data_IF_358387799914
#
_entry.id   IF_358387799914
#
_cell.length_a   1.000
_cell.length_b   1.000
_cell.length_c   1.000
_cell.angle_alpha   90.00
_cell.angle_beta   90.00
_cell.angle_gamma   90.00
#
_symmetry.space_group_name_H-M   'P 1'
#
loop_
_entity.id
_entity.type
_entity.pdbx_description
1 polymer ?
#
# COMPACT_ATOMS: atom_id res chain seq x y z
N UNK A 1 -17.04 22.27 -12.42
CA UNK A 1 -15.98 22.13 -13.02
C UNK A 1 -15.23 21.57 -11.57
N UNK A 2 -15.44 21.74 -10.25
CA UNK A 2 -14.62 21.76 -8.82
C UNK A 2 -15.33 20.13 -8.13
N UNK A 3 -16.63 20.07 -8.34
CA UNK A 3 -17.62 19.12 -8.39
C UNK A 3 -16.98 17.74 -8.77
N UNK A 4 -17.11 17.86 -10.40
CA UNK A 4 -16.70 16.53 -11.32
C UNK A 4 -15.38 15.81 -10.67
N UNK A 5 -14.54 16.58 -10.19
CA UNK A 5 -12.95 16.00 -10.06
C UNK A 5 -12.76 15.49 -8.87
N UNK A 6 -13.88 15.91 -7.31
CA UNK A 6 -13.91 15.15 -6.49
C UNK A 6 -14.52 14.14 -6.35
N UNK A 7 -15.50 13.58 -6.61
CA UNK A 7 -15.97 12.70 -7.04
C UNK A 7 -15.42 11.22 -8.00
N UNK A 8 -14.47 11.75 -8.74
CA UNK A 8 -13.31 10.91 -9.73
C UNK A 8 -12.50 10.28 -8.29
N UNK A 9 -11.76 11.31 -7.57
CA UNK A 9 -11.03 11.43 -6.74
C UNK A 9 -11.21 10.45 -5.76
N UNK A 10 -12.53 10.40 -5.03
CA UNK A 10 -13.20 9.60 -4.16
C UNK A 10 -13.59 8.20 -4.78
N UNK A 11 -13.96 7.68 -5.84
CA UNK A 11 -14.45 6.51 -6.91
C UNK A 11 -12.79 5.86 -6.46
N UNK A 12 -11.83 6.91 -7.29
CA UNK A 12 -10.66 6.08 -6.90
C UNK A 12 -9.89 5.59 -5.66
N UNK A 13 -10.36 6.42 -4.95
CA UNK A 13 -9.64 6.22 -3.16
C UNK A 13 -10.23 4.89 -2.81
N UNK A 14 -11.27 4.74 -3.28
CA UNK A 14 -12.17 3.69 -2.52
C UNK A 14 -11.64 2.54 -3.19
N UNK A 15 -11.81 2.72 -4.06
CA UNK A 15 -11.11 1.46 -5.56
C UNK A 15 -9.92 1.10 -5.43
N UNK A 16 -8.74 1.99 -4.79
CA UNK A 16 -7.14 1.79 -4.57
C UNK A 16 -7.33 1.21 -3.01
N UNK A 17 -8.61 1.60 -2.02
CA UNK A 17 -8.62 0.87 -0.54
C UNK A 17 -9.05 -0.37 -0.43
N UNK A 18 -9.88 -1.19 -1.52
CA UNK A 18 -10.47 -2.61 -1.72
C UNK A 18 -9.00 -3.10 -2.28
N UNK A 19 -8.46 -2.13 -3.20
CA UNK A 19 -7.52 -3.36 -3.80
C UNK A 19 -6.20 -3.52 -2.83
N UNK A 20 -6.01 -2.46 -1.80
CA UNK A 20 -5.14 -2.92 -0.78
C UNK A 20 -5.34 -3.81 0.35
N UNK A 21 -6.89 -4.08 0.43
CA UNK A 21 -7.51 -4.45 1.44
C UNK A 21 -6.78 -5.99 0.85
N UNK A 22 -7.26 -6.25 -0.43
CA UNK A 22 -6.98 -7.53 -1.00
C UNK A 22 -5.41 -8.08 -1.06
N UNK A 23 -4.83 -6.86 -1.45
CA UNK A 23 -3.16 -7.13 -1.05
C UNK A 23 -2.89 -7.51 0.83
N UNK A 24 -3.87 -6.87 1.40
CA UNK A 24 -3.20 -7.07 2.87
C UNK A 24 -3.44 -8.60 3.34
N UNK A 25 -4.67 -9.57 2.49
CA UNK A 25 -5.27 -11.14 2.53
C UNK A 25 -4.15 -11.64 1.75
N UNK A 26 -3.80 -11.22 1.21
CA UNK A 26 -2.87 -12.08 -0.24
C UNK A 26 -1.88 -12.15 0.53
N UNK A 27 -1.25 -11.05 1.27
CA UNK A 27 0.28 -10.99 1.52
C UNK A 27 0.35 -11.83 2.94
N UNK A 28 -1.11 -12.09 3.60
CA UNK A 28 -0.88 -13.25 4.96
C UNK A 28 -1.27 -14.50 4.62
N UNK A 29 -1.72 -15.03 3.47
CA UNK A 29 -1.69 -16.16 3.30
C UNK A 29 -0.26 -16.25 2.25
N UNK A 30 0.78 -15.41 1.79
CA UNK A 30 1.92 -15.95 1.32
C UNK A 30 2.99 -16.17 2.58
N UNK A 31 2.67 -15.06 3.82
CA UNK A 31 3.66 -15.36 5.09
C UNK A 31 3.18 -16.80 5.73
N UNK A 32 2.23 -17.39 5.44
CA UNK A 32 1.61 -18.66 6.45
C UNK A 32 2.05 -19.77 5.44
N UNK A 33 2.50 -19.53 4.36
CA UNK A 33 3.16 -20.22 3.65
C UNK A 33 4.95 -20.86 4.11
N UNK A 34 5.48 -19.77 4.77
CA UNK A 34 6.74 -19.61 5.07
C UNK A 34 7.15 -20.45 6.06
N UNK A 35 7.89 -21.17 6.40
CA UNK A 35 8.53 -22.16 7.40
C UNK A 35 8.69 -20.75 8.84
N UNK A 36 7.97 -21.17 9.65
CA UNK A 36 8.37 -19.73 11.00
C UNK A 36 9.46 -18.82 11.37
N UNK A 37 11.23 -19.57 11.10
CA UNK A 37 12.05 -19.24 11.05
C UNK A 37 12.86 -18.92 9.98
N UNK A 38 11.99 -18.75 9.02
CA UNK A 38 12.52 -18.08 7.61
C UNK A 38 13.20 -16.57 7.69
N UNK A 39 14.41 -16.19 7.79
CA UNK A 39 14.60 -14.89 7.48
C UNK A 39 13.37 -14.20 6.70
N UNK A 40 13.19 -14.52 5.47
CA UNK A 40 12.43 -14.12 4.36
C UNK A 40 11.00 -13.61 4.84
N UNK A 41 10.49 -13.54 6.21
CA UNK A 41 9.24 -13.11 6.49
C UNK A 41 9.71 -12.28 7.50
N UNK A 42 10.65 -11.88 7.92
CA UNK A 42 10.96 -10.06 8.38
C UNK A 42 10.41 -9.52 6.62
N UNK A 43 10.87 -9.72 6.30
CA UNK A 43 10.96 -8.79 4.84
C UNK A 43 9.63 -8.56 4.28
N UNK A 44 8.54 -9.93 4.28
CA UNK A 44 7.07 -9.68 3.80
C UNK A 44 6.43 -9.03 5.35
N UNK A 45 6.75 -9.10 6.91
CA UNK A 45 6.23 -7.82 7.60
C UNK A 45 6.34 -6.95 7.28
N UNK A 46 7.56 -6.41 6.32
CA UNK A 46 8.02 -5.13 6.27
C UNK A 46 7.00 -4.56 5.52
N UNK A 47 6.94 -5.53 4.11
CA UNK A 47 5.44 -5.22 2.96
C UNK A 47 4.19 -5.01 3.40
N UNK A 48 3.58 -5.81 4.46
CA UNK A 48 2.53 -5.65 4.57
C UNK A 48 2.56 -4.60 5.69
N UNK A 49 3.25 -4.37 6.47
CA UNK A 49 2.87 -3.33 6.95
C UNK A 49 2.67 -1.79 5.91
N UNK A 50 3.95 -1.48 4.98
CA UNK A 50 3.75 -1.06 4.01
C UNK A 50 2.37 -1.03 3.54
N UNK A 51 1.93 -1.96 2.85
CA UNK A 51 0.72 -2.28 2.53
C UNK A 51 -0.43 -1.36 3.57
N UNK A 52 -0.63 -1.97 4.50
CA UNK A 52 -1.27 -1.37 5.35
C UNK A 52 -1.62 -0.34 5.54
N UNK A 53 -0.15 0.58 6.19
CA UNK A 53 -0.11 2.34 5.65
C UNK A 53 -0.35 2.44 4.65
N UNK A 54 -0.57 2.58 3.55
CA UNK A 54 -0.78 2.54 2.54
C UNK A 54 -2.66 2.93 1.93
N UNK A 55 -3.44 1.90 2.87
CA UNK A 55 -4.96 1.58 2.94
C UNK A 55 -5.55 2.56 3.85
N UNK A 56 -4.59 3.16 5.05
CA UNK A 56 -4.95 3.73 5.70
C UNK A 56 -4.43 5.47 5.33
N UNK A 57 -3.91 5.62 4.16
CA UNK A 57 -3.77 6.88 3.77
C UNK A 57 -4.35 6.72 2.54
N UNK A 58 -5.50 5.41 1.90
CA UNK A 58 -6.49 5.85 0.79
C UNK A 58 -7.30 6.50 1.91
N UNK A 59 -7.60 5.74 2.86
CA UNK A 59 -9.27 5.80 3.87
C UNK A 59 -8.82 7.46 4.05
N UNK A 60 -7.92 7.76 4.60
CA UNK A 60 -7.42 9.11 5.41
C UNK A 60 -7.45 10.56 4.03
N UNK A 61 -7.31 9.96 2.72
CA UNK A 61 -7.49 10.75 1.64
C UNK A 61 -8.74 10.77 1.39
N UNK A 62 -9.56 10.24 1.42
CA UNK A 62 -11.43 10.38 1.47
C UNK A 62 -11.87 11.25 2.77
N UNK A 63 -11.44 11.15 3.96
CA UNK A 63 -11.61 12.31 5.33
C UNK A 63 -11.39 13.45 4.39
N UNK A 64 -10.03 13.68 3.67
CA UNK A 64 -9.37 15.02 3.25
C UNK A 64 -9.90 15.56 2.25
N UNK A 65 -10.31 14.81 1.31
CA UNK A 65 -11.55 15.48 0.14
C UNK A 65 -13.11 16.14 0.88
N UNK A 66 -12.98 15.19 1.30
CA UNK A 66 -14.57 15.82 2.27
C UNK A 66 -14.58 17.21 2.95
N UNK A 67 -13.32 17.21 3.66
CA UNK A 67 -12.81 18.83 4.34
C UNK A 67 -12.77 19.75 3.54
N UNK A 68 -12.11 19.17 1.91
CA UNK A 68 -11.57 20.17 1.36
C UNK A 68 -10.41 20.69 1.58
N UNK A 69 -10.21 20.21 2.01
CA UNK A 69 -8.77 20.47 2.85
C UNK A 69 -7.45 20.31 1.39
N UNK A 70 -7.43 21.36 0.49
CA UNK A 70 -6.73 21.28 -0.57
C UNK A 70 -4.82 20.99 0.03
N UNK A 71 -4.34 22.24 0.71
CA UNK A 71 -2.99 21.73 1.91
C UNK A 71 -2.72 20.65 2.36
N UNK A 72 -3.94 19.79 3.22
CA UNK A 72 -3.57 18.52 3.24
C UNK A 72 -3.27 17.09 1.97
N UNK A 73 -4.48 17.85 1.01
CA UNK A 73 -4.19 16.82 0.26
C UNK A 73 -2.98 17.05 -0.91
N UNK A 74 -2.31 18.13 -0.86
CA UNK A 74 -1.30 18.34 -2.05
C UNK A 74 -0.25 17.48 -1.00
N UNK A 75 0.39 18.00 0.40
CA UNK A 75 1.00 17.23 1.23
C UNK A 75 1.21 15.45 1.29
N UNK A 76 -0.22 15.29 1.10
CA UNK A 76 -0.40 13.85 1.42
C UNK A 76 0.50 13.43 -0.06
N UNK A 77 -0.06 13.90 -1.56
CA UNK A 77 0.17 13.38 -2.36
C UNK A 77 1.56 13.30 -2.86
N UNK A 78 2.04 14.18 -1.66
CA UNK A 78 4.15 14.09 -2.49
C UNK A 78 4.15 12.82 -1.33
N UNK A 79 4.14 12.85 -0.23
CA UNK A 79 4.22 11.75 0.41
C UNK A 79 4.27 10.29 0.17
N UNK A 80 2.79 10.09 -0.69
CA UNK A 80 2.71 8.81 -1.41
C UNK A 80 3.83 8.87 -2.36
N UNK A 81 4.37 9.62 -3.27
CA UNK A 81 5.22 9.31 -4.28
C UNK A 81 6.14 8.67 -3.31
N UNK A 82 6.94 9.37 -2.74
CA UNK A 82 8.02 9.16 -2.02
C UNK A 82 7.68 7.84 -1.24
N UNK A 83 6.57 7.56 -0.33
CA UNK A 83 6.56 5.98 0.38
C UNK A 83 6.02 4.90 -0.95
N UNK A 84 5.82 5.61 -1.94
CA UNK A 84 5.38 4.70 -3.48
C UNK A 84 6.41 4.02 -4.08
N UNK A 85 7.88 4.94 -4.10
CA UNK A 85 8.76 4.55 -4.47
C UNK A 85 9.77 3.16 -3.82
N UNK A 86 9.62 3.75 -2.41
CA UNK A 86 9.84 2.97 -1.42
C UNK A 86 9.08 1.69 -1.57
N UNK A 87 7.79 1.72 -1.50
CA UNK A 87 7.17 0.13 -1.30
C UNK A 87 7.57 -0.34 -2.60
N UNK A 88 7.59 0.51 -4.12
CA UNK A 88 8.01 -0.75 -5.06
C UNK A 88 9.89 -1.65 -5.18
N UNK A 89 10.25 -0.60 -3.89
CA UNK A 89 12.10 -0.98 -3.92
C UNK A 89 11.69 -1.98 -3.03
N UNK A 90 10.71 -2.07 -2.07
CA UNK A 90 10.84 -3.32 -0.70
C UNK A 90 9.67 -4.29 -1.46
N UNK A 91 9.02 -4.36 -1.94
CA UNK A 91 8.05 -5.41 -2.81
C UNK A 91 9.08 -6.03 -3.94
N UNK A 92 9.87 -5.44 -4.53
CA UNK A 92 11.08 -5.87 -5.54
C UNK A 92 11.55 -6.37 -5.06
N UNK A 93 12.60 -5.98 -3.70
CA UNK A 93 13.49 -6.41 -2.79
C UNK A 93 12.67 -8.04 -2.21
N UNK A 94 11.54 -7.86 -2.06
CA UNK A 94 10.71 -8.84 -1.09
C UNK A 94 10.65 -10.39 -2.12
N UNK A 95 10.33 -10.09 -3.61
CA UNK A 95 9.66 -11.05 -4.33
C UNK A 95 11.88 -11.46 -4.67
N UNK A 96 12.37 -10.94 -4.64
CA UNK A 96 13.85 -11.50 -5.23
C UNK A 96 14.61 -12.14 -4.60
N UNK A 97 14.18 -11.65 -3.16
CA UNK A 97 14.94 -12.74 -2.12
C UNK A 97 13.87 -14.09 -2.01
N UNK A 98 12.75 -14.15 -2.42
CA UNK A 98 11.30 -14.98 -2.36
C UNK A 98 11.77 -15.61 -3.28
N UNK A 99 12.33 -15.49 -4.28
CA UNK A 99 12.51 -16.24 -5.56
C UNK A 99 13.78 -16.94 -5.55
N UNK A 100 14.86 -16.13 -5.04
CA UNK A 100 16.36 -17.15 -4.70
C UNK A 100 15.79 -18.16 -4.39
N UNK A 101 15.26 -18.51 -2.60
CA UNK A 101 14.73 -19.46 -2.31
C UNK A 101 13.93 -20.42 -2.69
N UNK A 102 13.21 -20.48 -3.66
CA UNK A 102 12.44 -21.44 -4.34
C UNK A 102 13.60 -22.02 -5.20
N UNK A 103 14.42 -21.06 -5.53
CA UNK A 103 15.42 -22.33 -6.52
C UNK A 103 16.64 -22.50 -6.09
N UNK A 104 16.51 -22.73 -5.03
CA UNK A 104 17.87 -22.80 -4.32
C UNK A 104 17.35 -24.50 -3.43
#
# INVERSE_FOLDING_TARGET
MLEDIDYLSIIFSVVGAVIFLYCIYLSWKIIKLFPKNSKTLKYWYAAIALIIMFFFGYVFNIAIILMEDAFLQQMMTSMVYILGALFVLVVTFVSYKTYKIILQ
#
